data_IF_378313432167
#
_entry.id   IF_378313432167
#
_cell.length_a   1.000
_cell.length_b   1.000
_cell.length_c   1.000
_cell.angle_alpha   90.00
_cell.angle_beta   90.00
_cell.angle_gamma   90.00
#
_symmetry.space_group_name_H-M   'P 1'
#
loop_
_entity.id
_entity.type
_entity.pdbx_description
1 polymer ?
#
# COMPACT_ATOMS: atom_id res chain seq x y z
N UNK A 1 1.57 -4.13 7.20
CA UNK A 1 2.56 -2.83 6.50
C UNK A 1 1.74 -2.28 5.31
N UNK A 2 2.05 -1.22 4.96
CA UNK A 2 1.28 -0.32 3.66
C UNK A 2 2.02 0.39 2.80
N UNK A 3 3.23 0.97 3.04
CA UNK A 3 4.13 1.83 2.44
C UNK A 3 3.36 3.54 1.93
N UNK A 4 3.92 4.46 3.11
CA UNK A 4 3.56 5.71 3.37
C UNK A 4 4.46 7.00 3.24
N UNK A 5 5.16 8.00 2.48
CA UNK A 5 5.92 9.15 3.07
C UNK A 5 5.22 10.67 3.25
N UNK A 6 5.54 11.23 4.62
CA UNK A 6 5.12 12.83 4.02
C UNK A 6 5.74 13.46 4.76
N UNK A 7 6.93 14.40 4.69
CA UNK A 7 8.04 15.14 4.90
C UNK A 7 7.27 16.43 5.53
N UNK A 8 7.18 16.32 6.92
CA UNK A 8 7.05 17.51 7.69
C UNK A 8 7.96 17.82 9.05
N UNK A 9 8.13 19.21 9.18
CA UNK A 9 9.15 19.78 9.83
C UNK A 9 8.85 19.45 11.33
N UNK A 10 9.87 20.22 12.46
CA UNK A 10 9.91 19.37 14.00
C UNK A 10 8.51 19.60 14.83
N UNK A 11 8.56 18.77 15.81
CA UNK A 11 8.25 18.54 16.77
C UNK A 11 6.38 18.57 17.05
N UNK A 12 5.69 19.23 16.43
CA UNK A 12 4.20 19.22 16.70
C UNK A 12 3.91 18.12 15.93
N UNK A 13 4.45 17.75 14.49
CA UNK A 13 3.86 17.14 13.31
C UNK A 13 3.79 16.00 14.12
N UNK A 14 4.99 14.93 14.77
CA UNK A 14 5.16 13.63 15.47
C UNK A 14 3.96 13.16 16.16
N UNK A 15 2.84 13.89 16.89
CA UNK A 15 1.63 13.72 17.77
C UNK A 15 0.52 13.21 16.32
N UNK A 16 0.49 14.12 15.55
CA UNK A 16 -0.46 14.27 13.97
C UNK A 16 -0.40 12.51 13.42
N UNK A 17 0.96 12.51 13.55
CA UNK A 17 1.56 11.14 12.32
C UNK A 17 0.97 10.26 13.05
N UNK A 18 1.41 10.02 14.49
CA UNK A 18 1.12 9.04 15.29
C UNK A 18 -0.10 8.53 15.72
N UNK A 19 -1.05 9.70 15.88
CA UNK A 19 -2.34 9.53 15.58
C UNK A 19 -2.97 8.99 14.68
N UNK A 20 -2.47 9.38 13.50
CA UNK A 20 -2.32 9.02 11.73
C UNK A 20 -2.72 7.75 11.89
N UNK A 21 -1.39 7.13 11.92
CA UNK A 21 -0.98 5.72 12.07
C UNK A 21 -1.56 4.86 12.98
N UNK A 22 -2.02 5.22 14.11
CA UNK A 22 -3.10 4.28 15.28
C UNK A 22 -4.08 4.33 14.96
N UNK A 23 -5.24 5.28 14.30
CA UNK A 23 -6.02 5.42 13.26
C UNK A 23 -6.19 4.17 12.49
N UNK A 24 -4.97 4.49 11.52
CA UNK A 24 -5.05 3.37 10.14
C UNK A 24 -4.98 2.03 10.74
N UNK A 25 -4.25 1.66 12.25
CA UNK A 25 -4.01 0.36 12.40
C UNK A 25 -5.52 -0.11 12.97
N UNK A 26 -6.01 0.80 13.60
CA UNK A 26 -7.41 0.70 14.43
C UNK A 26 -8.51 -0.13 13.44
N UNK A 27 -8.47 0.90 12.33
CA UNK A 27 -9.28 0.50 11.27
C UNK A 27 -9.17 -0.51 10.37
N UNK A 28 -7.54 -1.01 10.16
CA UNK A 28 -7.36 -1.85 9.62
C UNK A 28 -8.00 -3.50 10.52
N UNK A 29 -7.60 -3.21 11.42
CA UNK A 29 -8.14 -4.27 12.66
C UNK A 29 -9.05 -4.54 12.72
N UNK A 30 -9.93 -3.91 12.60
CA UNK A 30 -11.71 -3.87 12.96
C UNK A 30 -11.79 -4.41 11.50
N UNK A 31 -11.75 -3.84 10.04
CA UNK A 31 -12.48 -4.58 9.01
C UNK A 31 -11.81 -5.83 9.03
N UNK A 32 -10.17 -6.02 9.56
CA UNK A 32 -10.03 -6.90 9.25
C UNK A 32 -10.47 -8.42 10.05
N UNK A 33 -10.99 -8.05 11.43
CA UNK A 33 -11.71 -8.84 12.03
C UNK A 33 -13.27 -9.27 11.43
N UNK A 34 -13.54 -8.66 10.44
CA UNK A 34 -14.76 -8.81 9.86
C UNK A 34 -14.86 -9.58 8.76
N UNK A 35 -16.22 -9.76 7.84
CA UNK A 35 -16.39 -10.21 6.70
C UNK A 35 -15.49 -9.57 5.47
N UNK A 36 -15.23 -10.37 4.87
CA UNK A 36 -14.31 -9.97 3.99
C UNK A 36 -12.96 -9.50 4.52
N UNK A 37 -12.41 -9.87 6.10
CA UNK A 37 -10.89 -9.46 6.36
C UNK A 37 -10.13 -10.19 5.76
N UNK A 38 -9.20 -10.70 7.08
CA UNK A 38 -7.54 -10.95 6.82
C UNK A 38 -7.95 -12.26 6.13
N UNK A 39 -6.96 -12.91 5.38
CA UNK A 39 -6.85 -14.48 5.23
C UNK A 39 -5.34 -14.28 4.64
N UNK A 40 -4.82 -15.92 4.75
CA UNK A 40 -3.65 -15.71 4.07
C UNK A 40 -3.79 -16.67 2.32
N UNK A 41 -3.27 -15.46 1.65
CA UNK A 41 -3.52 -16.06 -0.04
C UNK A 41 -2.44 -16.55 -0.25
N UNK A 42 -2.65 -17.75 -1.43
CA UNK A 42 -2.14 -18.82 -1.84
C UNK A 42 -1.94 -18.77 -3.06
N UNK A 43 -0.59 -18.86 -3.98
CA UNK A 43 -0.64 -18.19 -5.24
C UNK A 43 -1.33 -19.40 -6.24
N UNK A 44 -1.27 -19.34 -7.46
CA UNK A 44 -1.77 -19.98 -8.39
C UNK A 44 -1.09 -21.55 -8.30
N UNK A 45 -0.05 -21.72 -7.83
CA UNK A 45 0.75 -23.26 -7.62
C UNK A 45 -0.14 -23.80 -5.78
N UNK A 46 -0.79 -22.86 -5.71
CA UNK A 46 -1.66 -23.25 -4.13
C UNK A 46 -0.21 -23.11 -2.86
N UNK A 47 0.85 -22.30 -3.14
CA UNK A 47 1.66 -22.09 -2.13
C UNK A 47 1.67 -20.69 -1.42
N UNK A 48 1.11 -21.03 -0.03
CA UNK A 48 1.04 -20.13 0.98
C UNK A 48 1.53 -18.60 0.86
N UNK A 49 1.43 -17.89 0.86
CA UNK A 49 1.79 -16.44 0.69
C UNK A 49 2.73 -16.00 2.45
N UNK A 50 3.69 -15.59 3.23
CA UNK A 50 4.18 -15.26 3.84
C UNK A 50 4.13 -13.85 4.34
N UNK A 51 2.35 -13.69 4.42
CA UNK A 51 1.13 -12.61 4.48
C UNK A 51 0.12 -12.79 4.66
N UNK A 52 -0.90 -12.11 5.60
CA UNK A 52 -1.82 -12.14 4.92
C UNK A 52 -2.57 -10.95 4.51
N UNK A 53 -3.66 -10.96 3.74
CA UNK A 53 -3.67 -9.55 3.27
C UNK A 53 -5.58 -9.56 3.08
N UNK A 54 -6.11 -8.23 2.89
CA UNK A 54 -7.79 -7.93 2.79
C UNK A 54 -7.77 -6.91 1.73
N UNK A 55 -8.47 -7.02 1.10
CA UNK A 55 -8.69 -5.80 0.17
C UNK A 55 -10.10 -4.92 1.03
N UNK A 56 -9.61 -3.81 -0.34
CA UNK A 56 -10.80 -2.65 0.35
C UNK A 56 -11.31 -2.30 -1.04
N UNK A 57 -12.54 -2.26 -1.51
CA UNK A 57 -13.38 -1.42 -2.91
C UNK A 57 -13.32 -2.60 -3.63
N UNK A 58 -12.23 -3.03 -4.52
CA UNK A 58 -12.46 -3.90 -5.23
C UNK A 58 -11.72 -5.24 -4.57
N UNK A 59 -11.94 -6.68 -4.69
CA UNK A 59 -11.27 -8.02 -4.30
C UNK A 59 -9.82 -8.04 -5.44
N UNK A 60 -8.41 -8.70 -4.86
CA UNK A 60 -7.85 -9.28 -5.47
C UNK A 60 -7.78 -10.50 -5.45
N UNK A 61 -7.33 -11.13 -7.06
CA UNK A 61 -7.53 -12.64 -6.56
C UNK A 61 -6.28 -12.97 -6.63
N UNK A 62 -5.09 -13.46 -6.03
CA UNK A 62 -3.58 -14.26 -5.70
C UNK A 62 -3.41 -15.14 -6.98
N UNK A 63 -4.48 -15.93 -7.35
CA UNK A 63 -4.19 -17.34 -8.46
C UNK A 63 -5.09 -16.98 -9.57
N UNK A 64 -5.30 -15.96 -9.68
CA UNK A 64 -6.23 -15.31 -11.16
C UNK A 64 -5.61 -14.40 -11.50
N UNK A 65 -4.85 -13.33 -11.35
CA UNK A 65 -3.94 -12.04 -10.89
C UNK A 65 -5.22 -11.08 -11.69
N UNK A 66 -6.62 -11.11 -11.60
CA UNK A 66 -8.04 -10.13 -11.38
C UNK A 66 -8.38 -9.25 -10.35
N UNK A 67 -9.16 -8.54 -10.72
CA UNK A 67 -9.98 -7.41 -9.74
C UNK A 67 -11.28 -8.13 -9.84
N UNK A 68 -11.93 -8.05 -9.06
CA UNK A 68 -13.70 -8.34 -9.24
C UNK A 68 -14.47 -7.75 -7.68
N UNK A 69 -15.53 -7.82 -8.03
CA UNK A 69 -16.45 -7.11 -6.88
C UNK A 69 -16.37 -8.26 -5.59
N UNK A 70 -16.06 -9.37 -5.55
CA UNK A 70 -16.34 -10.38 -4.59
C UNK A 70 -14.88 -11.16 -4.37
N UNK A 71 -14.92 -11.70 -3.48
CA UNK A 71 -13.73 -12.75 -3.16
C UNK A 71 -14.17 -14.10 -3.62
N UNK A 72 -13.55 -14.88 -4.10
CA UNK A 72 -13.71 -16.32 -5.05
C UNK A 72 -14.24 -17.64 -4.21
N UNK A 73 -13.36 -17.41 -2.94
CA UNK A 73 -13.44 -18.69 -2.17
C UNK A 73 -14.58 -18.56 -1.25
N UNK A 74 -15.01 -17.69 -0.51
CA UNK A 74 -15.71 -17.21 0.39
C UNK A 74 -17.47 -16.22 0.24
N UNK A 75 -17.51 -16.45 -1.28
CA UNK A 75 -18.09 -14.91 -1.82
C UNK A 75 -18.28 -13.72 -1.44
N UNK A 76 -17.24 -13.21 -0.04
CA UNK A 76 -17.11 -11.74 0.56
C UNK A 76 -17.42 -10.91 -0.48
N UNK A 77 -17.92 -9.86 -0.16
CA UNK A 77 -17.74 -8.45 -0.95
C UNK A 77 -16.43 -7.64 0.17
N UNK A 78 -15.56 -7.23 -0.52
CA UNK A 78 -14.40 -6.31 0.27
C UNK A 78 -14.85 -5.19 0.63
N UNK A 79 -14.88 -4.56 2.53
CA UNK A 79 -15.26 -3.23 2.81
C UNK A 79 -15.09 -2.14 1.62
N UNK A 80 -15.52 -1.16 2.16
CA UNK A 80 -15.21 0.51 1.07
C UNK A 80 -14.19 0.75 1.58
N UNK A 81 -13.28 1.09 0.63
CA UNK A 81 -12.45 2.30 0.82
C UNK A 81 -12.90 3.20 2.03
N UNK A 82 -12.28 3.61 3.36
CA UNK A 82 -12.31 4.54 4.01
C UNK A 82 -11.93 5.64 3.78
N UNK A 83 -13.08 6.93 3.56
CA UNK A 83 -12.89 8.18 3.20
C UNK A 83 -11.60 8.71 3.59
N UNK A 84 -11.30 8.46 4.69
CA UNK A 84 -9.85 9.21 5.06
C UNK A 84 -8.66 8.25 4.50
N UNK A 85 -8.90 7.29 4.19
CA UNK A 85 -7.76 6.55 3.31
C UNK A 85 -7.55 7.49 2.09
N UNK A 86 -8.22 7.69 1.19
CA UNK A 86 -8.59 8.20 0.06
C UNK A 86 -8.17 9.68 0.64
N UNK A 87 -8.56 10.73 1.32
CA UNK A 87 -8.08 11.37 1.49
C UNK A 87 -6.58 11.77 1.79
N UNK A 88 -5.73 10.80 1.85
CA UNK A 88 -4.56 11.07 2.60
C UNK A 88 -3.88 10.33 1.29
N UNK A 89 -3.97 9.66 0.34
CA UNK A 89 -3.69 9.18 -0.88
C UNK A 89 -3.42 10.32 -1.76
N UNK A 90 -4.48 11.19 -1.78
CA UNK A 90 -4.83 13.10 -2.83
C UNK A 90 -3.62 13.52 -2.11
N UNK A 91 -3.33 13.46 -0.72
CA UNK A 91 -2.59 14.39 0.21
C UNK A 91 -0.56 13.94 0.10
N UNK A 92 -0.98 12.45 -0.02
CA UNK A 92 0.52 12.01 -0.52
C UNK A 92 1.22 12.35 -2.21
N UNK A 93 -0.32 11.95 -3.38
CA UNK A 93 0.07 12.23 -4.34
C UNK A 93 0.46 14.07 -4.40
N UNK A 94 -0.27 15.09 -4.12
CA UNK A 94 0.00 16.72 -3.46
C UNK A 94 1.00 16.62 -3.44
N UNK A 95 1.78 16.14 -2.15
CA UNK A 95 3.59 16.31 -1.66
C UNK A 95 3.99 15.46 -2.75
N UNK A 96 4.35 14.21 -3.54
CA UNK A 96 5.38 14.17 -3.93
C UNK A 96 5.23 14.79 -5.28
N UNK A 97 4.27 15.80 -6.08
CA UNK A 97 4.34 16.05 -7.29
C UNK A 97 4.59 17.58 -6.49
N UNK A 98 4.43 18.14 -5.50
CA UNK A 98 5.16 19.59 -4.49
C UNK A 98 6.90 19.39 -5.15
N UNK A 99 7.11 18.36 -4.49
CA UNK A 99 8.41 17.74 -4.70
C UNK A 99 9.14 17.54 -5.60
N UNK A 100 8.65 17.05 -6.45
CA UNK A 100 8.68 16.20 -8.27
C UNK A 100 8.80 17.98 -8.63
N UNK A 101 8.25 18.82 -8.63
CA UNK A 101 7.93 20.39 -9.05
C UNK A 101 9.37 21.18 -8.80
N UNK A 102 9.51 21.04 -7.51
CA UNK A 102 11.03 21.51 -7.05
C UNK A 102 12.18 20.63 -7.55
N UNK A 103 11.96 19.48 -7.66
CA UNK A 103 13.65 19.12 -8.03
C UNK A 103 13.98 19.14 -9.53
N UNK A 104 13.06 19.11 -10.30
CA UNK A 104 12.67 18.85 -11.66
C UNK A 104 12.63 20.06 -12.62
N UNK A 105 11.90 21.07 -12.02
CA UNK A 105 11.21 22.24 -12.81
C UNK A 105 10.34 22.17 -14.28
N UNK A 106 9.30 21.07 -13.57
CA UNK A 106 8.66 20.20 -14.89
C UNK A 106 7.34 21.28 -15.14
N UNK A 107 7.56 21.06 -16.24
CA UNK A 107 6.07 22.20 -16.94
C UNK A 107 5.49 21.90 -16.90
N UNK A 108 4.68 20.37 -16.64
CA UNK A 108 3.37 20.11 -16.31
C UNK A 108 3.46 19.27 -15.65
N UNK A 109 2.89 19.09 -14.32
CA UNK A 109 3.16 17.94 -13.33
C UNK A 109 2.55 17.08 -13.25
N UNK A 110 1.05 17.40 -13.99
CA UNK A 110 -0.02 15.76 -14.09
C UNK A 110 0.73 15.02 -15.00
N UNK A 111 1.66 15.60 -15.99
CA UNK A 111 2.24 14.64 -17.05
C UNK A 111 3.58 13.54 -16.16
N UNK A 112 3.63 13.64 -15.31
CA UNK A 112 5.05 13.16 -14.16
C UNK A 112 4.42 12.37 -13.22
N UNK A 113 3.44 13.06 -12.37
CA UNK A 113 2.48 12.20 -11.87
C UNK A 113 1.00 12.39 -11.36
N UNK A 114 -0.24 12.03 -12.39
CA UNK A 114 -1.24 11.92 -12.39
C UNK A 114 -1.61 11.51 -10.64
N UNK A 115 -2.40 12.90 -10.63
CA UNK A 115 -3.64 12.84 -9.73
C UNK A 115 -4.73 11.58 -10.15
N UNK A 116 -5.03 11.10 -8.62
CA UNK A 116 -6.27 9.78 -8.51
C UNK A 116 -6.45 9.72 -7.43
N UNK A 117 -7.78 8.99 -7.66
CA UNK A 117 -8.71 8.41 -6.19
C UNK A 117 -8.71 6.91 -6.19
N UNK A 118 -8.53 6.13 -5.14
CA UNK A 118 -8.52 4.70 -5.42
C UNK A 118 -9.89 4.49 -5.33
N UNK A 119 -9.83 3.27 -5.68
CA UNK A 119 -10.86 2.25 -5.98
C UNK A 119 -10.40 0.73 -5.38
N UNK A 120 -9.33 0.58 -5.74
CA UNK A 120 -8.95 -0.54 -5.18
C UNK A 120 -7.79 -0.03 -3.45
N UNK A 121 -7.31 -1.34 -2.61
CA UNK A 121 -6.90 -0.79 -1.66
C UNK A 121 -6.07 -2.36 -1.11
N UNK A 122 -5.14 -2.71 -1.33
CA UNK A 122 -4.82 -4.01 -1.07
C UNK A 122 -4.19 -3.87 0.33
N UNK A 123 -4.51 -4.58 1.81
CA UNK A 123 -4.07 -4.49 3.32
C UNK A 123 -3.24 -5.50 3.16
N UNK A 124 -2.29 -5.25 3.44
CA UNK A 124 -0.64 -6.09 3.91
C UNK A 124 -0.69 -6.77 5.28
N UNK A 125 -0.51 -7.71 5.82
CA UNK A 125 0.03 -8.12 7.18
C UNK A 125 0.91 -9.03 7.15
N UNK A 126 2.35 -8.43 7.81
CA UNK A 126 3.49 -9.37 7.90
C UNK A 126 4.03 -9.46 8.89
N UNK A 127 4.27 -10.44 9.46
CA UNK A 127 4.87 -11.22 10.71
C UNK A 127 6.38 -10.72 10.22
N UNK A 128 7.01 -11.11 11.61
CA UNK A 128 8.67 -10.95 11.55
C UNK A 128 9.09 -11.62 10.07
N UNK A 129 9.01 -12.80 9.65
CA UNK A 129 9.32 -13.12 8.80
C UNK A 129 8.49 -14.07 7.54
N UNK A 130 7.95 -12.36 7.29
CA UNK A 130 6.85 -12.20 6.48
C UNK A 130 7.52 -11.48 5.30
N UNK A 131 7.26 -12.27 4.14
CA UNK A 131 7.94 -11.28 2.49
C UNK A 131 6.88 -11.65 1.69
N UNK A 132 7.46 -11.13 0.26
CA UNK A 132 6.89 -10.89 -1.09
C UNK A 132 8.10 -10.51 -2.18
N UNK A 133 7.93 -11.57 -3.29
CA UNK A 133 8.87 -11.44 -3.96
C UNK A 133 9.12 -10.33 -5.30
N UNK A 134 9.68 -10.31 -5.42
CA UNK A 134 9.85 -9.22 -6.93
C UNK A 134 8.76 -9.66 -7.78
N UNK A 135 7.48 -8.63 -7.90
CA UNK A 135 6.25 -8.18 -8.92
C UNK A 135 6.38 -7.14 -9.51
N UNK A 136 5.60 -6.99 -10.50
CA UNK A 136 4.91 -5.64 -10.83
C UNK A 136 3.28 -5.73 -11.17
N UNK A 137 2.90 -4.52 -10.42
CA UNK A 137 1.46 -4.14 -10.47
C UNK A 137 1.22 -3.73 -12.08
N UNK A 138 0.64 -4.83 -12.78
CA UNK A 138 0.01 -4.53 -14.26
C UNK A 138 -1.42 -5.07 -14.78
N UNK A 139 -1.90 -5.31 -13.77
CA UNK A 139 -3.17 -5.69 -13.95
C UNK A 139 -4.39 -5.41 -13.61
N UNK A 140 -4.20 -3.53 -13.01
CA UNK A 140 -4.98 -2.41 -13.44
C UNK A 140 -5.17 -2.40 -14.91
N UNK A 141 -6.24 -1.61 -14.99
CA UNK A 141 -6.50 -1.75 -16.49
C UNK A 141 -5.93 -0.64 -17.49
N UNK A 142 -6.33 -1.17 -18.58
CA UNK A 142 -5.40 -0.53 -19.67
C UNK A 142 -5.12 0.65 -19.66
N UNK A 143 -6.44 1.35 -19.47
CA UNK A 143 -6.74 3.10 -18.99
C UNK A 143 -5.78 3.50 -18.01
N UNK A 144 -5.95 3.30 -16.69
CA UNK A 144 -4.81 3.62 -15.74
C UNK A 144 -3.64 3.24 -15.61
N UNK A 145 -3.24 2.09 -16.53
CA UNK A 145 -1.53 1.88 -16.82
C UNK A 145 -1.07 2.99 -17.86
N UNK A 146 -2.33 3.14 -19.20
CA UNK A 146 -1.82 3.97 -20.08
C UNK A 146 -1.66 5.63 -19.42
N UNK A 147 -2.35 5.80 -18.58
CA UNK A 147 -2.07 7.22 -17.59
C UNK A 147 -1.34 7.51 -16.88
N UNK A 148 -0.86 5.98 -16.45
CA UNK A 148 0.29 6.13 -15.80
C UNK A 148 -0.11 6.47 -14.05
N UNK A 149 -1.17 5.93 -13.89
CA UNK A 149 -1.38 6.23 -12.45
C UNK A 149 -0.98 5.40 -11.34
N UNK A 150 -0.45 6.55 -10.23
CA UNK A 150 0.60 6.04 -8.93
C UNK A 150 0.01 5.15 -8.24
N UNK A 151 1.00 3.98 -7.89
CA UNK A 151 0.72 3.28 -6.54
C UNK A 151 0.77 3.99 -5.46
N UNK A 152 -0.11 3.91 -5.03
CA UNK A 152 0.13 4.71 -3.36
C UNK A 152 -0.06 3.62 -2.59
N UNK A 153 0.78 3.95 -1.30
CA UNK A 153 0.81 2.89 0.15
C UNK A 153 0.94 3.88 1.21
N UNK A 154 0.51 3.16 2.57
CA UNK A 154 0.64 3.70 3.81
C UNK A 154 1.44 2.83 4.67
N UNK A 155 2.54 2.88 4.98
CA UNK A 155 3.64 1.86 6.19
C UNK A 155 3.42 2.32 7.53
N UNK A 156 3.32 1.12 8.23
CA UNK A 156 3.14 1.46 9.64
C UNK A 156 3.55 -0.41 10.17
N UNK A 157 4.65 -0.14 11.42
CA UNK A 157 4.56 -1.26 12.03
C UNK A 157 6.45 -1.14 11.61
N UNK A 158 7.08 -2.34 12.08
CA UNK A 158 8.40 -2.52 11.91
C UNK A 158 8.81 -2.25 10.85
N UNK A 159 9.90 -2.01 10.67
CA UNK A 159 10.73 -1.76 9.09
C UNK A 159 11.19 -2.85 8.55
N UNK A 160 10.83 -2.81 7.07
CA UNK A 160 11.15 -3.71 6.00
C UNK A 160 12.12 -3.17 4.82
N UNK A 161 13.14 -4.54 4.59
CA UNK A 161 13.49 -4.04 3.33
C UNK A 161 12.47 -3.82 2.28
N UNK A 162 12.83 -2.85 0.90
CA UNK A 162 12.00 -2.45 0.16
C UNK A 162 13.12 -2.57 -1.51
N UNK A 163 12.98 -3.58 -1.98
CA UNK A 163 13.65 -3.60 -3.20
C UNK A 163 12.63 -3.18 -4.31
N UNK A 164 13.24 -2.62 -5.29
CA UNK A 164 12.59 -2.21 -6.63
C UNK A 164 13.85 -2.08 -7.80
N UNK A 165 13.23 -2.09 -9.15
CA UNK A 165 14.32 -1.72 -10.00
C UNK A 165 13.22 -2.55 -11.24
N UNK A 166 13.97 -2.53 -13.11
CA UNK A 166 13.10 -2.64 -14.03
C UNK A 166 13.63 -3.96 -14.73
N UNK A 167 13.78 -4.46 -13.81
CA UNK A 167 13.84 -6.36 -13.72
C UNK A 167 13.70 -7.25 -12.93
N UNK A 168 13.21 -8.24 -13.32
CA UNK A 168 12.58 -10.05 -11.94
C UNK A 168 14.25 -9.69 -11.41
N UNK A 169 15.49 -9.31 -10.90
CA UNK A 169 16.55 -9.65 -10.37
C UNK A 169 16.61 -9.55 -9.11
N UNK A 170 16.81 -10.24 -8.31
CA UNK A 170 17.07 -9.49 -6.74
C UNK A 170 18.62 -8.91 -6.68
N UNK A 171 19.46 -9.41 -6.90
CA UNK A 171 20.80 -8.72 -6.97
C UNK A 171 21.25 -8.01 -8.07
N UNK A 172 20.35 -7.22 -8.97
CA UNK A 172 20.39 -5.92 -9.95
C UNK A 172 18.87 -4.91 -9.01
N UNK A 173 18.01 -5.08 -7.99
CA UNK A 173 17.40 -4.54 -7.37
C UNK A 173 18.07 -3.53 -6.74
N UNK A 174 17.25 -2.00 -6.48
CA UNK A 174 18.21 -1.30 -5.78
C UNK A 174 17.33 -1.36 -4.56
N UNK A 175 18.14 -0.71 -3.38
CA UNK A 175 16.98 -1.26 -1.65
C UNK A 175 17.14 0.08 -0.89
N UNK A 176 16.06 0.42 -1.16
CA UNK A 176 15.17 1.37 0.18
C UNK A 176 15.34 0.67 1.29
N UNK A 177 15.36 1.80 2.49
CA UNK A 177 14.62 0.93 3.69
C UNK A 177 13.57 1.86 4.09
N UNK A 178 11.92 1.34 4.46
CA UNK A 178 11.52 2.08 5.47
C UNK A 178 11.39 2.25 6.43
N UNK A 179 11.96 3.22 6.93
CA UNK A 179 13.06 3.67 7.82
C UNK A 179 11.55 3.86 8.94
N UNK A 180 11.24 3.70 9.91
CA UNK A 180 10.77 4.39 11.41
C UNK A 180 11.42 4.87 12.23
N UNK A 181 11.27 6.29 13.40
CA UNK A 181 12.21 6.26 14.69
C UNK A 181 11.61 5.36 15.56
N UNK A 182 13.09 5.05 16.30
CA UNK A 182 12.70 3.63 17.19
C UNK A 182 11.28 3.74 18.28
N UNK A 183 10.86 4.79 18.53
CA UNK A 183 9.96 4.96 19.91
C UNK A 183 8.54 5.08 19.75
N UNK A 184 8.22 3.94 18.21
CA UNK A 184 6.73 3.13 18.52
C UNK A 184 7.12 2.02 18.10
N UNK A 185 7.46 0.88 18.55
CA UNK A 185 7.75 -0.63 18.19
C UNK A 185 6.56 -0.85 18.93
N UNK A 186 5.18 -1.44 18.56
CA UNK A 186 3.96 -2.09 19.21
C UNK A 186 4.31 -3.63 18.85
N UNK A 187 5.37 -3.79 20.36
CA UNK A 187 5.57 -5.08 21.09
C UNK A 187 3.84 -5.68 21.60
N UNK A 188 3.53 -6.63 21.26
CA UNK A 188 2.18 -7.33 22.18
C UNK A 188 0.94 -7.34 21.18
N UNK A 189 0.34 -8.26 20.40
CA UNK A 189 -0.90 -8.23 19.81
C UNK A 189 -0.98 -9.80 19.97
#
# INVERSE_FOLDING_TARGET
MLHLTALVGQDDAYSEIGLLCVNIVKVCRELGLGLGGFYQPEHANAAKLQLKMMCLGMDWNPRTYKYGNKRVFDGSIPPSIPIHFSKLVRRAIHEAQSLTKKKYRACKLEDVLPSMTPDICVVIFYTENGKLGLHQDRVESRESLRKGLPVVSFSIGDSADFLYGDVRNAHKAERGEFLQDPHYSLREA
#
